data_IF_926239476528
#
_entry.id   IF_926239476528
#
_cell.length_a   1.000
_cell.length_b   1.000
_cell.length_c   1.000
_cell.angle_alpha   90.00
_cell.angle_beta   90.00
_cell.angle_gamma   90.00
#
_symmetry.space_group_name_H-M   'P 1'
#
loop_
_entity.id
_entity.type
_entity.pdbx_description
1 polymer ?
#
# COMPACT_ATOMS: atom_id res chain seq x y z
N UNK A 1 18.72 8.33 -2.51
CA UNK A 1 18.24 6.67 -2.37
C UNK A 1 16.52 6.43 -2.95
N UNK A 2 16.23 5.60 -3.83
CA UNK A 2 14.82 5.58 -4.03
C UNK A 2 14.70 4.70 -2.50
N UNK A 3 13.47 5.11 -2.37
CA UNK A 3 13.10 4.82 -0.57
C UNK A 3 11.75 4.42 -1.36
N UNK A 4 11.42 2.89 -1.08
CA UNK A 4 10.13 1.54 -1.59
C UNK A 4 9.62 2.26 -0.55
N UNK A 5 8.01 2.30 -1.26
CA UNK A 5 7.37 2.83 -0.33
C UNK A 5 6.04 1.36 0.11
N UNK A 6 5.98 1.47 1.77
CA UNK A 6 5.51 0.75 2.12
C UNK A 6 4.41 -0.33 1.76
N UNK A 7 3.74 0.88 0.87
CA UNK A 7 2.53 -0.42 0.36
C UNK A 7 3.07 -0.98 -0.96
N UNK A 8 4.16 -0.58 -1.69
CA UNK A 8 4.52 -1.38 -2.72
C UNK A 8 4.56 -3.21 -2.04
N UNK A 9 5.32 -2.83 -0.99
CA UNK A 9 6.07 -4.13 -0.37
C UNK A 9 4.70 -4.94 0.38
N UNK A 10 3.55 -4.07 0.40
CA UNK A 10 2.48 -4.73 1.10
C UNK A 10 1.52 -5.37 -0.21
N UNK A 11 1.60 -4.54 -1.17
CA UNK A 11 1.02 -4.98 -2.58
C UNK A 11 1.82 -6.12 -3.24
N UNK A 12 2.72 -6.19 -3.24
CA UNK A 12 3.92 -7.42 -3.86
C UNK A 12 3.99 -8.33 -2.89
N UNK A 13 4.27 -8.58 -1.54
CA UNK A 13 4.32 -9.75 -0.96
C UNK A 13 3.03 -10.78 -0.52
N UNK A 14 1.55 -9.51 -0.06
CA UNK A 14 0.44 -9.68 -0.13
C UNK A 14 -0.50 -10.49 -1.22
N UNK A 15 0.26 -10.12 -2.75
CA UNK A 15 -0.30 -10.60 -3.86
C UNK A 15 0.73 -12.02 -3.93
N UNK A 16 1.99 -12.32 -3.28
CA UNK A 16 2.85 -13.15 -3.85
C UNK A 16 2.18 -14.33 -2.31
N UNK A 17 1.62 -13.98 -1.67
CA UNK A 17 1.22 -14.98 -0.25
C UNK A 17 -0.74 -15.36 -0.89
N UNK A 18 -1.45 -14.71 -1.53
CA UNK A 18 -2.89 -14.78 -1.91
C UNK A 18 -2.72 -16.02 -3.72
N UNK A 19 -1.50 -15.91 -4.28
CA UNK A 19 -0.96 -16.89 -5.25
C UNK A 19 -0.30 -18.02 -4.77
N UNK A 20 -0.43 -18.09 -2.93
CA UNK A 20 0.77 -19.40 -2.69
C UNK A 20 1.85 -19.46 -2.77
N UNK A 21 2.27 -18.47 -3.24
CA UNK A 21 3.77 -17.98 -3.41
C UNK A 21 4.79 -18.31 -1.96
N UNK A 22 4.12 -17.81 -1.59
CA UNK A 22 5.10 -17.80 0.22
C UNK A 22 4.26 -17.85 0.92
N UNK A 23 4.40 -18.34 2.46
CA UNK A 23 3.48 -18.34 3.78
C UNK A 23 3.52 -17.14 4.12
N UNK A 24 2.19 -17.39 5.37
CA UNK A 24 1.77 -16.29 5.64
C UNK A 24 3.16 -15.22 6.38
N UNK A 25 3.95 -16.22 7.20
CA UNK A 25 5.32 -15.40 7.98
C UNK A 25 5.73 -15.10 7.18
N UNK A 26 6.82 -15.50 6.13
CA UNK A 26 7.23 -15.27 5.27
C UNK A 26 6.89 -13.45 4.54
N UNK A 27 5.71 -13.99 3.76
CA UNK A 27 4.79 -12.31 3.52
C UNK A 27 5.46 -11.23 4.56
N UNK A 28 4.75 -11.83 5.89
CA UNK A 28 4.20 -10.60 7.08
C UNK A 28 6.39 -10.38 7.27
N UNK A 29 6.90 -11.00 7.38
CA UNK A 29 7.91 -10.57 7.29
C UNK A 29 8.93 -9.36 5.92
N UNK A 30 8.59 -10.25 5.12
CA UNK A 30 9.08 -9.20 3.78
C UNK A 30 8.30 -7.95 4.02
N UNK A 31 7.04 -7.60 4.38
CA UNK A 31 6.44 -6.71 4.46
C UNK A 31 6.82 -5.82 5.28
N UNK A 32 7.51 -6.14 7.01
CA UNK A 32 7.87 -5.32 7.51
C UNK A 32 9.13 -4.99 7.07
N UNK A 33 10.29 -5.87 6.52
CA UNK A 33 11.64 -4.80 6.33
C UNK A 33 11.80 -4.90 7.20
N UNK A 34 12.66 -3.36 6.77
CA UNK A 34 13.64 -3.05 7.91
C UNK A 34 12.83 -2.17 8.87
N UNK A 35 11.96 -2.03 8.86
CA UNK A 35 10.36 -1.38 9.66
C UNK A 35 11.00 -2.49 11.07
N UNK A 36 10.17 -1.61 12.63
CA UNK A 36 10.18 -2.66 13.85
C UNK A 36 9.11 -3.12 13.86
N UNK A 37 8.30 -2.80 13.49
CA UNK A 37 6.51 -3.66 13.62
C UNK A 37 5.84 -2.81 13.01
N UNK A 38 4.77 -3.77 12.11
CA UNK A 38 3.37 -3.25 11.60
C UNK A 38 2.80 -4.07 11.93
N UNK A 39 1.72 -3.68 12.72
CA UNK A 39 -0.05 -3.58 12.65
C UNK A 39 -1.01 -3.26 11.86
N UNK A 40 -1.93 -3.96 12.04
CA UNK A 40 -3.39 -3.68 11.54
C UNK A 40 -4.64 -3.39 12.07
N UNK A 41 -5.03 -1.99 12.25
CA UNK A 41 -6.13 -2.04 12.81
C UNK A 41 -7.38 -1.60 12.03
N UNK A 42 -8.87 -1.42 12.88
CA UNK A 42 -9.86 -1.62 11.97
C UNK A 42 -9.85 -2.65 11.28
N UNK A 43 -9.85 -3.87 11.41
CA UNK A 43 -10.03 -4.98 10.48
C UNK A 43 -11.56 -5.70 10.71
N UNK A 44 -12.12 -6.11 10.40
CA UNK A 44 -13.54 -6.54 10.50
C UNK A 44 -13.28 -7.67 11.64
N UNK A 45 -13.97 -7.85 12.80
CA UNK A 45 -14.24 -8.97 13.75
C UNK A 45 -13.21 -9.09 14.65
N UNK A 46 -12.08 -8.11 14.36
CA UNK A 46 -11.38 -7.94 15.73
C UNK A 46 -11.22 -6.77 16.42
N UNK A 47 -10.79 -6.58 17.81
CA UNK A 47 -11.02 -6.07 18.47
C UNK A 47 -10.55 -4.72 19.06
N UNK A 48 -8.97 -4.84 17.97
CA UNK A 48 -8.04 -3.85 18.39
C UNK A 48 -6.80 -4.33 17.14
N UNK A 49 -5.51 -3.88 17.51
CA UNK A 49 -4.73 -3.94 16.05
C UNK A 49 -4.12 -5.57 16.19
N UNK A 50 -4.05 -6.30 15.23
CA UNK A 50 -3.16 -7.43 15.08
C UNK A 50 -2.07 -7.32 13.89
N UNK A 51 -1.43 -8.49 13.99
CA UNK A 51 -0.10 -8.58 13.14
C UNK A 51 -0.50 -8.89 12.01
N UNK A 52 0.21 -8.77 11.13
CA UNK A 52 0.07 -8.49 9.42
C UNK A 52 0.04 -10.52 9.45
N UNK A 53 0.48 -11.09 9.89
CA UNK A 53 0.14 -13.09 9.28
C UNK A 53 -1.71 -13.19 9.51
N UNK A 54 -2.15 -12.95 10.81
CA UNK A 54 -3.61 -12.95 10.84
C UNK A 54 -4.42 -12.05 9.77
N UNK A 55 -3.96 -10.58 10.34
CA UNK A 55 -4.51 -9.46 9.14
C UNK A 55 -4.97 -10.02 7.74
N UNK A 56 -3.94 -10.45 7.08
CA UNK A 56 -3.79 -11.10 5.80
C UNK A 56 -4.75 -12.30 5.41
N UNK A 57 -4.82 -13.19 6.65
CA UNK A 57 -5.20 -14.45 6.86
C UNK A 57 -6.86 -13.99 6.76
N UNK A 58 -7.29 -12.99 7.17
CA UNK A 58 -8.29 -12.30 7.79
C UNK A 58 -8.75 -11.58 6.20
N UNK A 59 -8.19 -11.31 5.85
CA UNK A 59 -8.96 -10.43 4.65
C UNK A 59 -8.97 -11.10 3.17
N UNK A 60 -8.03 -12.03 3.07
CA UNK A 60 -8.43 -13.78 2.27
C UNK A 60 -9.56 -14.17 2.44
N UNK A 61 -9.99 -14.43 4.34
CA UNK A 61 -11.13 -15.20 3.95
C UNK A 61 -12.30 -13.93 4.09
N UNK A 62 -12.39 -12.79 3.86
CA UNK A 62 -13.21 -11.69 3.78
C UNK A 62 -13.63 -11.33 2.28
N UNK A 63 -12.94 -12.27 1.39
CA UNK A 63 -12.86 -12.00 0.27
C UNK A 63 -11.73 -11.29 -0.89
N UNK A 64 -10.63 -10.71 -0.24
CA UNK A 64 -9.21 -9.92 -1.00
C UNK A 64 -8.59 -10.96 -1.65
N UNK A 65 -8.63 -10.77 -3.04
CA UNK A 65 -8.25 -11.61 -3.97
C UNK A 65 -6.78 -11.17 -4.56
N UNK A 66 -7.34 -9.97 -4.48
CA UNK A 66 -5.13 -9.00 -4.91
C UNK A 66 -5.30 -7.70 -4.19
N UNK A 67 -4.28 -7.00 -4.00
CA UNK A 67 -3.83 -6.05 -3.88
C UNK A 67 -3.03 -5.19 -4.98
N UNK A 68 -3.50 -3.73 -4.92
CA UNK A 68 -3.07 -2.74 -5.87
C UNK A 68 -2.70 -1.60 -4.97
N UNK A 69 -1.22 -0.84 -5.23
CA UNK A 69 -0.32 0.27 -4.23
C UNK A 69 -1.43 1.59 -5.06
N UNK A 70 -1.48 2.23 -4.13
CA UNK A 70 -1.96 3.74 -5.11
C UNK A 70 -0.98 4.60 -4.03
N UNK A 71 -0.49 5.80 -4.79
CA UNK A 71 0.44 6.56 -4.49
C UNK A 71 -0.40 7.75 -4.43
N UNK A 72 -1.02 8.29 -3.90
CA UNK A 72 -1.85 9.57 -4.44
C UNK A 72 -0.69 10.99 -4.07
N UNK A 73 -0.92 12.00 -4.56
CA UNK A 73 0.17 13.11 -4.16
C UNK A 73 -1.12 14.60 -4.29
N UNK A 74 -0.73 15.57 -3.51
CA UNK A 74 -1.76 16.49 -3.22
C UNK A 74 -2.59 17.05 -4.55
N UNK A 75 -3.92 17.31 -4.92
CA UNK A 75 -4.20 17.18 -5.94
C UNK A 75 -4.45 16.78 -6.71
N UNK A 76 -3.89 15.30 -7.15
CA UNK A 76 -3.89 14.47 -7.73
C UNK A 76 -4.13 12.49 -7.21
N UNK A 77 -5.47 12.39 -6.99
CA UNK A 77 -5.92 11.22 -6.37
C UNK A 77 -5.78 10.06 -6.78
N UNK A 78 -5.07 9.60 -7.83
CA UNK A 78 -4.24 9.00 -8.80
C UNK A 78 -4.82 7.07 -8.19
N UNK A 79 -5.40 6.69 -8.91
CA UNK A 79 -5.64 5.14 -8.13
C UNK A 79 -6.53 5.07 -7.21
N UNK A 80 -6.98 6.28 -6.26
CA UNK A 80 -7.66 6.03 -5.39
C UNK A 80 -9.15 6.17 -6.34
N UNK A 81 -10.27 5.06 -5.45
CA UNK A 81 -11.93 5.83 -5.72
C UNK A 81 -12.87 5.96 -5.14
N UNK A 82 -12.44 6.72 -3.44
CA UNK A 82 -13.35 6.36 -2.53
C UNK A 82 -13.73 5.35 -1.70
N UNK A 83 -14.54 5.25 -0.85
CA UNK A 83 -15.02 6.85 -0.21
C UNK A 83 -14.26 7.83 0.15
N UNK A 84 -13.95 9.32 0.48
CA UNK A 84 -13.84 10.33 1.01
C UNK A 84 -13.00 10.22 2.43
N UNK A 85 -13.49 9.02 3.36
CA UNK A 85 -12.92 8.69 4.79
C UNK A 85 -11.43 8.12 4.39
N UNK A 86 -11.41 7.16 3.24
CA UNK A 86 -10.40 6.53 2.61
C UNK A 86 -8.99 7.30 2.39
N UNK A 87 -9.89 8.25 0.84
CA UNK A 87 -9.23 8.76 0.14
C UNK A 87 -8.25 10.16 0.75
N UNK A 88 -8.90 11.16 2.34
CA UNK A 88 -8.57 11.47 2.58
C UNK A 88 -7.55 11.33 3.74
N UNK A 89 -6.98 10.11 4.31
CA UNK A 89 -6.31 9.58 4.94
C UNK A 89 -5.46 8.70 3.96
N UNK A 90 -5.53 7.99 2.65
CA UNK A 90 -4.76 7.83 1.92
C UNK A 90 -3.87 8.87 1.01
N UNK A 91 -4.30 10.27 0.85
CA UNK A 91 -3.77 11.45 0.66
C UNK A 91 -2.73 12.34 1.85
N UNK A 92 -2.84 11.94 2.69
CA UNK A 92 -2.39 12.56 3.99
C UNK A 92 -1.00 11.59 3.82
N UNK A 93 -0.87 10.19 3.99
CA UNK A 93 0.13 9.54 4.04
C UNK A 93 0.66 9.18 2.86
N UNK A 94 0.64 9.74 1.59
CA UNK A 94 0.57 9.44 0.28
C UNK A 94 0.92 8.07 -0.40
N UNK A 95 0.02 7.15 0.39
CA UNK A 95 0.62 5.83 -0.25
C UNK A 95 -0.61 5.03 0.31
N UNK A 96 -1.18 4.00 -0.43
CA UNK A 96 -2.36 2.94 0.49
C UNK A 96 -2.20 1.99 -0.71
N UNK A 97 -2.93 0.63 0.14
CA UNK A 97 -2.85 -0.63 -0.99
C UNK A 97 -4.87 -0.49 -0.94
N UNK A 98 -5.07 -0.94 -2.00
CA UNK A 98 -7.01 -1.13 -2.78
C UNK A 98 -6.64 -2.59 -2.63
N UNK A 99 -7.72 -3.45 -2.09
CA UNK A 99 -8.14 -4.75 -2.22
C UNK A 99 -9.06 -5.05 -3.28
N UNK A 100 -8.95 -6.09 -4.11
CA UNK A 100 -9.74 -6.40 -5.04
C UNK A 100 -11.02 -7.63 -4.36
N UNK A 101 -11.93 -7.74 -5.14
CA UNK A 101 -12.79 -9.05 -4.95
C UNK A 101 -13.51 -8.93 -3.75
N UNK A 102 -13.17 -7.82 -2.85
CA UNK A 102 -13.57 -7.07 -1.30
C UNK A 102 -13.22 -6.03 -1.17
N UNK A 103 -14.10 -4.98 -0.41
CA UNK A 103 -14.15 -3.40 -0.29
C UNK A 103 -13.69 -3.21 1.02
N UNK A 104 -11.73 -3.66 1.15
CA UNK A 104 -11.20 -3.61 1.94
C UNK A 104 -9.86 -2.82 1.19
N UNK A 105 -9.26 -1.37 2.25
CA UNK A 105 -8.07 -0.85 1.65
C UNK A 105 -7.13 -0.75 2.86
N UNK A 106 -5.96 -0.50 2.92
CA UNK A 106 -5.07 -0.22 4.07
C UNK A 106 -4.28 0.91 3.71
N UNK A 107 -4.26 2.06 4.53
CA UNK A 107 -3.66 3.23 4.63
C UNK A 107 -2.12 3.05 5.88
N UNK A 108 -0.92 3.37 5.31
CA UNK A 108 -0.21 3.23 6.50
C UNK A 108 -0.25 4.48 7.39
N UNK A 109 0.14 4.21 8.53
CA UNK A 109 0.49 5.75 9.58
C UNK A 109 1.82 5.07 9.97
N UNK A 110 2.55 5.96 9.98
CA UNK A 110 3.99 5.45 10.23
C UNK A 110 4.30 6.07 11.57
N UNK A 111 5.04 6.20 12.69
CA UNK A 111 5.50 6.19 13.55
C UNK A 111 7.25 6.46 14.05
N UNK A 112 7.93 6.96 13.97
CA UNK A 112 9.50 7.00 14.27
C UNK A 112 9.80 7.24 15.77
N UNK A 113 10.61 6.46 16.12
CA UNK A 113 11.24 6.99 17.43
C UNK A 113 12.57 6.21 17.25
N UNK A 114 13.81 7.08 18.23
CA UNK A 114 15.29 6.61 18.49
C UNK A 114 15.84 7.55 18.16
N UNK A 115 16.98 7.72 18.43
CA UNK A 115 18.29 8.69 18.33
C UNK A 115 18.67 8.64 16.59
N UNK A 116 19.44 9.64 16.46
CA UNK A 116 19.85 10.62 15.04
C UNK A 116 20.77 8.94 14.96
N UNK A 117 20.41 8.23 13.66
CA UNK A 117 21.02 7.00 13.38
C UNK A 117 21.04 5.98 13.57
N UNK A 118 19.61 5.65 14.92
CA UNK A 118 18.99 3.99 15.06
C UNK A 118 17.80 5.09 15.06
N UNK A 119 16.73 5.31 14.22
CA UNK A 119 15.56 5.64 13.93
C UNK A 119 14.77 4.31 13.44
N UNK A 120 13.74 3.80 14.32
CA UNK A 120 12.94 2.81 14.25
C UNK A 120 11.80 3.01 13.70
N UNK A 121 11.21 2.30 12.32
CA UNK A 121 9.81 3.04 12.63
C UNK A 121 8.68 1.93 12.74
N UNK A 122 7.74 2.13 13.21
CA UNK A 122 6.34 1.46 13.50
C UNK A 122 5.40 1.67 12.76
N UNK A 123 4.30 0.65 12.21
CA UNK A 123 3.64 0.91 11.45
C UNK A 123 2.23 0.56 12.05
N UNK A 124 1.29 1.18 11.69
CA UNK A 124 -0.25 0.88 11.71
C UNK A 124 -0.76 0.82 10.54
N UNK A 125 -1.52 -0.12 9.90
CA UNK A 125 -2.55 0.12 8.55
C UNK A 125 -3.71 0.24 9.24
N UNK A 126 -4.31 1.34 8.89
CA UNK A 126 -5.63 1.70 8.67
C UNK A 126 -6.74 0.96 7.92
N UNK A 127 -7.43 -0.01 8.33
CA UNK A 127 -8.06 -0.96 7.39
C UNK A 127 -9.73 -0.21 7.05
N UNK A 128 -10.14 0.13 5.90
CA UNK A 128 -11.01 1.02 5.78
C UNK A 128 -11.94 0.40 4.94
N UNK A 129 -12.97 0.69 4.19
CA UNK A 129 -13.89 0.39 3.55
C UNK A 129 -13.49 1.12 2.12
N UNK A 130 -13.35 0.51 1.05
CA UNK A 130 -12.98 1.09 -0.51
C UNK A 130 -13.99 1.07 -1.35
N UNK A 131 -13.93 1.34 -2.42
CA UNK A 131 -15.11 1.17 -3.70
C UNK A 131 -14.30 0.41 -4.26
N UNK A 132 -15.07 -0.84 -4.67
CA UNK A 132 -14.58 -1.16 -5.62
C UNK A 132 -14.83 -1.07 -7.41
N UNK A 133 -14.46 -0.16 -7.39
CA UNK A 133 -14.59 0.61 -9.10
C UNK A 133 -13.17 0.38 -9.73
N UNK A 134 -13.18 0.70 -11.03
CA UNK A 134 -11.64 0.89 -11.72
C UNK A 134 -11.39 2.41 -11.15
N UNK A 135 -10.29 2.26 -11.25
CA UNK A 135 -9.47 3.34 -10.20
C UNK A 135 -9.81 4.40 -10.94
N UNK A 136 -10.41 5.51 -10.22
CA UNK A 136 -10.83 6.66 -11.00
C UNK A 136 -9.33 7.69 -12.30
N UNK A 137 -9.43 7.70 -13.34
CA UNK A 137 -8.50 8.64 -14.08
C UNK A 137 -6.80 8.01 -14.00
N UNK A 138 -6.84 6.86 -14.07
CA UNK A 138 -5.76 5.89 -14.39
C UNK A 138 -5.22 6.36 -15.76
N UNK A 139 -3.92 6.72 -16.49
CA UNK A 139 -4.22 6.44 -17.74
C UNK A 139 -3.86 5.41 -18.21
N UNK A 140 -4.45 5.24 -19.84
CA UNK A 140 -4.42 4.31 -20.38
C UNK A 140 -3.04 3.59 -20.35
N UNK A 141 -2.24 2.73 -20.30
CA UNK A 141 -1.62 1.93 -20.79
C UNK A 141 -0.36 3.11 -22.08
N UNK A 142 -1.15 3.19 -22.95
CA UNK A 142 -0.17 4.17 -24.20
C UNK A 142 0.40 5.54 -23.33
N UNK A 143 -0.93 6.11 -22.05
CA UNK A 143 -0.38 7.37 -21.79
C UNK A 143 0.82 6.92 -20.79
N UNK A 144 0.49 6.08 -20.03
CA UNK A 144 1.64 5.86 -19.01
C UNK A 144 2.90 5.48 -19.64
N UNK A 145 3.32 4.50 -20.96
CA UNK A 145 4.01 4.42 -21.62
C UNK A 145 4.92 5.58 -22.75
N UNK A 146 4.12 6.69 -22.91
CA UNK A 146 4.40 7.93 -23.18
C UNK A 146 5.12 8.77 -22.19
N UNK A 147 4.41 8.63 -20.82
CA UNK A 147 4.86 9.68 -19.53
C UNK A 147 6.27 9.25 -19.41
N UNK A 148 6.35 7.89 -19.17
CA UNK A 148 7.82 7.23 -19.15
C UNK A 148 8.41 7.70 -20.15
N UNK A 149 8.10 7.16 -21.04
CA UNK A 149 8.95 7.82 -22.44
C UNK A 149 9.89 9.51 -22.17
N UNK A 150 8.89 9.84 -22.06
CA UNK A 150 9.35 11.56 -21.68
C UNK A 150 9.96 11.71 -20.80
N UNK A 151 9.69 10.77 -19.18
CA UNK A 151 10.43 11.09 -18.18
C UNK A 151 11.89 10.47 -18.22
N UNK A 152 12.06 9.55 -19.24
CA UNK A 152 13.44 8.98 -19.67
C UNK A 152 14.07 10.19 -19.93
N UNK A 153 13.56 10.89 -21.35
CA UNK A 153 14.17 11.42 -22.20
C UNK A 153 14.43 12.55 -21.31
N UNK A 154 13.82 13.91 -20.45
CA UNK A 154 14.69 14.45 -19.40
C UNK A 154 15.55 14.36 -18.70
N UNK A 155 15.56 13.24 -18.15
CA UNK A 155 16.48 12.38 -17.37
C UNK A 155 17.76 12.28 -18.24
N UNK A 156 17.66 11.96 -19.20
CA UNK A 156 19.48 11.81 -19.58
C UNK A 156 19.20 13.20 -20.54
N UNK A 157 18.73 14.35 -21.12
CA UNK A 157 19.18 15.24 -20.73
C UNK A 157 19.77 16.32 -20.18
N UNK A 158 19.67 15.36 -18.88
CA UNK A 158 20.13 16.29 -17.83
C UNK A 158 22.00 16.07 -17.29
N UNK A 159 21.82 14.45 -18.46
CA UNK A 159 23.24 14.14 -18.23
C UNK A 159 24.35 14.42 -19.52
N UNK A 160 23.80 15.74 -20.00
CA UNK A 160 24.70 16.19 -21.23
C UNK A 160 24.87 17.31 -20.64
#
# INVERSE_FOLDING_TARGET
MLSEPRSGRLAAWGNALLAGAVSPDEAALAIVGEDAVHRVEGLPGEAGPVGLTLALGRLRRLGVTGWRVALPAPGHPLGLSGPPDFNARALEAEEAVVGFGAPYGLVPEVVEAGPAGDVHAAVVWRCLAVREAPPADVPSLGEAERELAEALRDATAVLT
#
